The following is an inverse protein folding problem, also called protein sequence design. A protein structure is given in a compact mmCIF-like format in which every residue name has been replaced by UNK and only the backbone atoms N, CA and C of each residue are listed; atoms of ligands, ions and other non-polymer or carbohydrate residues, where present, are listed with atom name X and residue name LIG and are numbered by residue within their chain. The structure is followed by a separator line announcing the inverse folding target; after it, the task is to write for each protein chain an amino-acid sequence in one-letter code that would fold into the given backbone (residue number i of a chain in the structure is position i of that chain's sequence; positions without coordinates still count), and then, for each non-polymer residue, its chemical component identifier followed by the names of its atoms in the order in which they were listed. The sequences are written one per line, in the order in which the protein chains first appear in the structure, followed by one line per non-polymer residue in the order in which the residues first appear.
data_IF_467070320718
#
_entry.id   IF_467070320718
#
_cell.length_a   1.000
_cell.length_b   1.000
_cell.length_c   1.000
_cell.angle_alpha   90.00
_cell.angle_beta   90.00
_cell.angle_gamma   90.00
#
_symmetry.space_group_name_H-M   'P 1'
#
loop_
_entity.id
_entity.type
_entity.pdbx_description
1 polymer ?
#
# COMPACT_ATOMS: atom_id res chain seq x y z
N UNK A 1 -17.71 0.25 6.07
CA UNK A 1 -17.22 0.42 6.93
C UNK A 1 -15.80 1.04 6.63
N UNK A 2 -15.13 2.15 6.02
CA UNK A 2 -14.29 2.38 6.40
C UNK A 2 -13.49 2.38 7.40
N UNK A 3 -12.09 1.64 6.76
CA UNK A 3 -11.12 0.88 7.85
C UNK A 3 -10.19 1.62 8.25
N UNK A 4 -10.54 1.94 9.26
CA UNK A 4 -10.06 2.65 10.72
C UNK A 4 -8.21 2.86 11.14
N UNK A 5 -7.47 1.72 9.88
CA UNK A 5 -6.61 1.73 10.20
C UNK A 5 -5.13 2.61 9.48
N UNK A 6 -3.75 2.84 10.74
CA UNK A 6 -2.64 3.36 10.08
C UNK A 6 -2.17 2.12 9.60
N UNK A 7 -1.74 2.79 8.07
CA UNK A 7 -0.17 1.72 7.58
C UNK A 7 0.99 2.16 7.79
N UNK A 8 1.79 1.61 8.22
CA UNK A 8 3.03 2.24 8.27
C UNK A 8 4.04 1.29 7.76
N UNK A 9 5.08 1.97 7.52
CA UNK A 9 6.66 1.24 6.81
C UNK A 9 7.55 1.56 8.02
N UNK A 10 7.60 0.98 8.71
CA UNK A 10 9.09 1.25 9.79
C UNK A 10 10.16 0.11 9.65
N UNK A 11 11.93 0.55 9.56
CA UNK A 11 12.92 -0.75 9.80
C UNK A 11 12.32 -2.20 9.59
N UNK A 12 12.40 -2.14 8.26
CA UNK A 12 11.75 -3.61 7.64
C UNK A 12 10.73 -4.15 7.99
N UNK A 13 9.38 -3.53 8.63
CA UNK A 13 8.33 -3.88 9.06
C UNK A 13 7.14 -3.37 8.40
N UNK A 14 6.03 -3.90 8.23
CA UNK A 14 4.51 -2.99 7.38
C UNK A 14 4.12 -3.50 8.39
N UNK A 15 2.90 -2.45 9.69
CA UNK A 15 2.06 -2.89 10.00
C UNK A 15 0.96 -2.29 9.78
N UNK A 16 -0.31 -2.78 10.26
CA UNK A 16 -1.44 -1.95 10.64
C UNK A 16 -1.67 -1.48 11.87
N UNK A 17 -1.77 -0.39 12.62
CA UNK A 17 -2.25 0.36 13.53
C UNK A 17 -3.33 0.42 13.33
N UNK A 18 -3.99 0.81 14.57
CA UNK A 18 -5.28 1.03 15.21
C UNK A 18 -5.33 2.50 15.17
N UNK A 19 -6.10 3.03 14.59
CA UNK A 19 -6.13 4.87 14.37
C UNK A 19 -6.67 5.19 15.47
N UNK A 20 -7.86 4.57 16.20
CA UNK A 20 -8.15 5.33 17.75
C UNK A 20 -7.44 5.23 18.79
N UNK A 21 -6.46 3.68 18.96
CA UNK A 21 -5.74 3.43 20.08
C UNK A 21 -3.95 3.29 19.91
N UNK A 22 -3.79 3.31 19.05
CA UNK A 22 -2.61 2.84 18.70
C UNK A 22 -1.69 1.41 18.52
N UNK A 23 -3.02 0.69 18.92
CA UNK A 23 -2.74 -0.83 18.84
C UNK A 23 -2.23 -1.43 17.69
N UNK A 24 -0.99 -2.33 17.61
CA UNK A 24 -1.03 -2.68 16.21
C UNK A 24 -1.89 -4.08 16.25
N UNK A 25 -2.56 -3.73 14.73
CA UNK A 25 -3.67 -5.30 14.23
C UNK A 25 -3.11 -6.46 14.32
N UNK A 26 -2.02 -5.91 12.84
CA UNK A 26 -1.06 -6.73 12.47
C UNK A 26 0.21 -6.90 12.23
N UNK A 27 1.10 -7.47 11.67
CA UNK A 27 2.55 -7.11 11.65
C UNK A 27 3.13 -8.21 10.38
N UNK A 28 4.02 -7.79 9.14
CA UNK A 28 5.23 -8.77 8.35
C UNK A 28 6.44 -8.34 8.80
N UNK A 29 7.52 -9.07 8.00
CA UNK A 29 8.63 -8.69 8.49
C UNK A 29 9.06 -8.90 6.54
N UNK A 30 9.25 -7.85 6.00
CA UNK A 30 10.05 -7.87 5.19
C UNK A 30 10.95 -8.50 4.39
N UNK A 31 12.21 -9.11 5.75
CA UNK A 31 13.32 -9.94 5.39
C UNK A 31 12.87 -11.34 4.84
N UNK A 32 11.54 -11.35 5.40
CA UNK A 32 10.65 -12.87 5.04
C UNK A 32 10.39 -13.03 3.66
N UNK A 33 10.34 -11.93 3.05
CA UNK A 33 9.94 -11.70 1.24
C UNK A 33 11.25 -11.66 0.73
N UNK A 34 12.11 -10.73 0.98
CA UNK A 34 13.24 -9.87 0.31
C UNK A 34 14.68 -10.56 0.42
N UNK A 35 14.19 -10.86 2.05
CA UNK A 35 15.66 -10.72 2.80
C UNK A 35 16.18 -10.04 3.90
N UNK A 36 16.94 -10.15 4.43
CA UNK A 36 18.10 -9.37 5.74
C UNK A 36 18.54 -8.28 4.84
N UNK A 37 19.00 -8.27 4.03
CA UNK A 37 20.38 -7.35 3.71
C UNK A 37 19.73 -6.22 3.06
N UNK A 38 18.18 -6.16 2.74
CA UNK A 38 17.70 -4.98 1.62
C UNK A 38 16.42 -4.96 2.26
N UNK A 39 15.86 -5.60 3.26
CA UNK A 39 14.41 -5.81 4.07
C UNK A 39 14.68 -4.24 4.91
N UNK A 40 15.66 -3.07 5.27
CA UNK A 40 15.94 -2.55 5.85
C UNK A 40 15.89 -0.98 6.25
N UNK A 41 16.41 -0.88 3.91
CA UNK A 41 16.72 0.38 3.22
C UNK A 41 15.30 1.01 3.62
N UNK A 42 15.34 1.84 3.08
CA UNK A 42 14.35 2.89 2.97
C UNK A 42 13.92 3.60 1.73
N UNK A 43 12.32 3.16 2.59
CA UNK A 43 11.05 2.50 1.14
C UNK A 43 9.98 3.92 1.93
N UNK A 44 8.87 3.30 0.94
CA UNK A 44 8.09 3.71 0.69
C UNK A 44 6.98 3.13 0.84
N UNK A 45 5.78 3.48 1.58
CA UNK A 45 3.99 3.59 1.66
C UNK A 45 3.30 4.04 0.94
N UNK A 46 2.57 3.14 0.30
CA UNK A 46 1.05 3.49 -0.40
C UNK A 46 0.20 2.79 -0.42
N UNK A 47 -1.15 3.19 -0.61
CA UNK A 47 -2.58 2.47 0.13
C UNK A 47 -3.61 2.81 -0.94
N UNK A 48 -3.84 1.51 -1.77
CA UNK A 48 -5.43 1.51 -2.78
C UNK A 48 -5.97 0.61 -2.43
N UNK A 49 -7.26 0.86 -1.90
CA UNK A 49 -8.48 -0.10 -1.57
C UNK A 49 -7.71 -1.58 -1.00
N UNK A 50 -8.15 -2.55 -1.30
CA UNK A 50 -7.30 -3.67 -0.55
C UNK A 50 -6.16 -4.36 -0.30
N UNK A 51 -5.23 -3.17 -1.33
CA UNK A 51 -3.41 -3.50 -1.62
C UNK A 51 -2.84 -1.98 -0.81
N UNK A 52 -1.76 -2.87 -0.29
CA UNK A 52 -0.73 -1.56 0.43
C UNK A 52 0.61 -1.95 -0.81
N UNK A 53 0.96 -1.23 -1.27
CA UNK A 53 2.37 -0.86 -2.25
C UNK A 53 3.27 -0.32 -1.50
N UNK A 54 4.60 -1.40 -1.43
CA UNK A 54 5.67 -1.25 -0.77
C UNK A 54 6.57 -0.96 -2.06
N UNK A 55 8.05 -0.33 -1.90
CA UNK A 55 8.80 0.35 -2.57
C UNK A 55 9.83 0.16 -1.66
N UNK A 56 10.70 -0.73 -1.62
CA UNK A 56 11.85 -0.57 -1.04
C UNK A 56 13.36 -1.29 -1.36
N UNK A 57 14.37 -0.58 -2.10
CA UNK A 57 15.32 -1.22 -2.64
C UNK A 57 15.12 -1.52 -4.23
N UNK A 58 14.85 -0.97 -5.03
CA UNK A 58 14.68 -1.37 -6.36
C UNK A 58 13.29 -2.51 -6.21
N UNK A 59 12.84 -3.03 -5.10
CA UNK A 59 11.81 -3.99 -5.27
C UNK A 59 10.27 -3.81 -4.72
N UNK A 60 9.04 -4.30 -6.08
CA UNK A 60 8.12 -3.61 -5.32
C UNK A 60 7.44 -5.17 -4.75
N UNK A 61 6.36 -4.88 -3.50
CA UNK A 61 6.07 -5.46 -3.16
C UNK A 61 3.94 -5.23 -3.08
N UNK A 62 3.09 -6.29 -3.16
CA UNK A 62 2.03 -6.05 -2.93
C UNK A 62 1.42 -6.74 -1.82
N UNK A 63 0.94 -6.37 -0.78
CA UNK A 63 0.19 -6.98 0.39
C UNK A 63 -1.19 -6.63 0.97
N UNK A 64 -2.11 -7.27 1.20
CA UNK A 64 -3.50 -7.07 1.53
C UNK A 64 -3.53 -6.40 2.83
N UNK A 65 -4.50 -5.25 2.63
CA UNK A 65 -4.51 -4.69 3.99
C UNK A 65 -4.90 -5.35 5.27
N UNK A 66 -5.51 -6.53 4.82
CA UNK A 66 -6.84 -7.18 5.48
C UNK A 66 -5.42 -7.75 6.92
N UNK A 67 -4.55 -8.88 6.35
CA UNK A 67 -3.74 -9.00 7.34
C UNK A 67 -2.34 -9.19 7.10
N UNK A 68 -1.59 -7.67 5.67
CA UNK A 68 -0.31 -7.96 5.18
C UNK A 68 0.37 -9.70 4.65
N UNK A 69 -1.04 -9.88 4.10
CA UNK A 69 -0.56 -11.15 3.46
C UNK A 69 0.47 -10.91 2.17
N UNK A 70 1.07 -11.51 1.51
CA UNK A 70 1.95 -10.92 0.19
C UNK A 70 1.07 -11.42 -0.94
N UNK A 71 0.62 -10.46 -1.79
CA UNK A 71 -0.04 -10.98 -2.95
C UNK A 71 0.70 -10.85 -4.08
N UNK A 72 1.92 -10.34 -4.29
CA UNK A 72 2.73 -10.41 -5.53
C UNK A 72 4.39 -9.27 -5.39
N UNK A 73 4.89 -9.84 -6.00
CA UNK A 73 6.04 -9.43 -5.71
C UNK A 73 6.74 -8.73 -7.54
N UNK A 74 7.69 -7.70 -7.35
CA UNK A 74 8.37 -7.63 -8.29
C UNK A 74 9.98 -6.95 -8.60
N UNK A 75 10.67 -7.84 -8.40
CA UNK A 75 12.13 -7.52 -8.19
C UNK A 75 13.02 -6.07 -9.49
N UNK A 76 12.18 -5.99 -10.14
CA UNK A 76 12.50 -4.81 -11.24
C UNK A 76 14.28 -5.12 -11.59
N UNK A 77 14.04 -6.06 -12.14
CA UNK A 77 15.80 -6.66 -12.75
C UNK A 77 16.23 -6.13 -13.44
N UNK A 78 17.22 -5.41 -13.35
CA UNK A 78 18.26 -4.51 -14.34
C UNK A 78 17.75 -3.25 -14.11
N UNK A 79 17.48 -2.48 -12.84
CA UNK A 79 16.75 -1.00 -12.67
C UNK A 79 17.59 -0.87 -11.35
N UNK A 80 18.42 -1.37 -10.92
CA UNK A 80 19.25 -0.67 -9.97
C UNK A 80 18.42 -0.85 -8.07
N UNK A 81 19.10 -0.53 -7.16
CA UNK A 81 18.45 -0.34 -6.01
C UNK A 81 17.73 0.80 -5.20
N UNK A 82 17.66 1.78 -6.20
CA UNK A 82 17.42 2.90 -5.90
C UNK A 82 15.65 2.94 -5.33
N UNK A 83 15.13 4.18 -4.52
CA UNK A 83 13.79 4.47 -4.56
C UNK A 83 13.14 4.46 -5.78
N UNK A 84 12.03 3.73 -5.18
CA UNK A 84 10.87 3.74 -6.44
C UNK A 84 10.07 4.80 -5.99
N UNK A 85 9.32 5.57 -7.04
CA UNK A 85 8.35 6.88 -6.72
C UNK A 85 7.04 5.73 -7.57
N UNK A 86 6.23 6.55 -6.80
CA UNK A 86 4.91 5.70 -7.19
C UNK A 86 3.85 7.02 -7.30
N UNK A 87 2.68 7.15 -8.15
CA UNK A 87 1.88 8.52 -8.74
C UNK A 87 1.01 8.41 -8.53
N UNK A 88 0.12 7.04 -8.98
CA UNK A 88 -1.27 6.61 -9.33
C UNK A 88 -1.67 5.97 -8.01
N UNK A 89 -1.05 5.52 -6.66
CA UNK A 89 -1.82 5.09 -5.62
C UNK A 89 -2.62 5.14 -5.17
N UNK A 90 -3.43 6.62 -5.19
CA UNK A 90 -4.04 7.17 -3.94
C UNK A 90 -5.65 7.69 -5.41
N UNK A 91 -5.62 7.03 -6.33
CA UNK A 91 -6.64 7.37 -7.16
C UNK A 91 -7.93 7.37 -7.36
N UNK A 92 -8.60 6.36 -5.75
CA UNK A 92 -9.64 5.97 -5.60
C UNK A 92 -10.82 7.29 -5.18
N UNK A 93 -10.19 8.21 -3.93
CA UNK A 93 -10.74 9.32 -3.99
C UNK A 93 -11.22 10.04 -5.42
N UNK A 94 -10.53 10.21 -6.47
CA UNK A 94 -10.77 10.57 -7.50
C UNK A 94 -11.71 10.19 -8.49
N UNK A 95 -11.72 8.62 -8.29
CA UNK A 95 -12.68 8.03 -9.52
C UNK A 95 -13.73 7.43 -8.75
N UNK A 96 -13.91 7.55 -7.20
CA UNK A 96 -15.41 7.59 -6.38
C UNK A 96 -16.46 8.86 -6.75
N UNK A 97 -15.47 10.26 -6.98
CA UNK A 97 -16.18 11.14 -7.48
C UNK A 97 -16.72 11.56 -8.43
N UNK A 98 -15.44 10.75 -9.44
CA UNK A 98 -15.58 10.79 -10.89
C UNK A 98 -17.33 9.69 -11.30
N UNK A 99 -17.30 9.36 -10.56
CA UNK A 99 -18.58 8.09 -10.95
C UNK A 99 -19.80 8.80 -9.75
N UNK A 100 -19.87 9.28 -8.51
CA UNK A 100 -20.76 9.58 -7.91
C UNK A 100 -20.97 11.27 -8.51
N UNK A 101 -20.68 11.84 -9.38
CA UNK A 101 -20.74 12.80 -10.38
C UNK A 101 -21.58 12.56 -11.63
N UNK A 102 -20.89 11.15 -12.33
CA UNK A 102 -21.60 10.71 -13.20
C UNK A 102 -22.99 10.11 -13.33
N UNK A 103 -22.88 9.59 -11.99
CA UNK A 103 -24.58 8.63 -11.51
C UNK A 103 -25.43 9.63 -11.31
N UNK A 104 -25.25 11.25 -10.83
CA UNK A 104 -25.96 11.80 -10.26
C UNK A 104 -26.91 12.62 -11.72
N UNK A 105 -25.96 12.94 -12.92
CA UNK A 105 -25.93 13.45 -14.27
C UNK A 105 -26.59 12.59 -14.80
N UNK A 106 -26.23 11.02 -14.82
CA UNK A 106 -27.47 10.27 -15.76
C UNK A 106 -28.74 10.17 -14.84
N UNK A 107 -29.13 10.45 -13.45
CA UNK A 107 -29.87 10.42 -12.65
C UNK A 107 -30.72 11.41 -12.82
N UNK A 108 -30.22 12.63 -13.44
CA UNK A 108 -30.78 13.82 -13.59
C UNK A 108 -31.15 13.94 -14.70
N UNK A 109 -30.77 13.58 -15.97
CA UNK A 109 -31.22 13.26 -17.26
C UNK A 109 -32.27 12.66 -17.88
N UNK A 110 -32.98 12.05 -17.09
CA UNK A 110 -34.17 10.89 -17.13
C UNK A 110 -35.11 11.74 -16.55
#
# INVERSE_FOLDING_TARGET
MKKNNLYILSNGRVAAIDKKNGQIIWEIKLKEYIGSSVAYAVGQINVEGDNIFIGVYGILLCLSTKDGSLKWKNELKGWGYSFVSMANVNNEAQAASIQATTAAANAAAV
#
